data_IF_133075265917
#
_entry.id   IF_133075265917
#
_cell.length_a   1.000
_cell.length_b   1.000
_cell.length_c   1.000
_cell.angle_alpha   90.00
_cell.angle_beta   90.00
_cell.angle_gamma   90.00
#
_symmetry.space_group_name_H-M   'P 1'
#
loop_
_entity.id
_entity.type
_entity.pdbx_description
1 polymer ?
#
# COMPACT_ATOMS: atom_id res chain seq x y z
N UNK A 1 2.86 2.18 -4.95
CA UNK A 1 1.53 2.36 -4.87
C UNK A 1 0.49 4.01 -4.52
N UNK A 2 1.39 4.65 -5.61
CA UNK A 2 0.89 5.96 -5.52
C UNK A 2 0.90 6.12 -6.88
N UNK A 3 0.11 5.56 -7.65
CA UNK A 3 0.29 6.11 -9.18
C UNK A 3 -1.54 5.57 -9.60
N UNK A 4 -2.37 4.46 -8.98
CA UNK A 4 -3.40 3.56 -9.34
C UNK A 4 -4.35 3.52 -7.98
N UNK A 5 -5.27 4.34 -7.64
CA UNK A 5 -6.06 4.46 -6.48
C UNK A 5 -7.53 3.36 -6.61
N UNK A 6 -7.72 2.07 -6.43
CA UNK A 6 -8.29 1.49 -6.71
C UNK A 6 -9.34 1.77 -5.32
N UNK A 7 -10.87 0.69 -6.00
CA UNK A 7 -12.11 1.45 -4.77
C UNK A 7 -11.57 0.83 -3.63
N UNK A 8 -11.46 1.03 -2.49
CA UNK A 8 -12.08 0.39 -0.90
C UNK A 8 -11.26 0.74 -0.29
N UNK A 9 -9.65 1.38 -0.98
CA UNK A 9 -8.56 1.13 -0.52
C UNK A 9 -8.16 2.79 -0.27
N UNK A 10 -8.88 3.80 -0.08
CA UNK A 10 -9.11 5.50 0.10
C UNK A 10 -7.99 5.21 1.04
N UNK A 11 -8.19 5.08 1.83
CA UNK A 11 -7.34 6.13 3.13
C UNK A 11 -5.90 5.04 3.36
N UNK A 12 -5.92 4.10 2.58
CA UNK A 12 -4.56 3.39 2.60
C UNK A 12 -3.41 4.58 1.29
N UNK A 13 -4.41 4.03 0.07
CA UNK A 13 -3.78 5.68 -0.64
C UNK A 13 -3.43 6.39 -0.20
N UNK A 14 -4.49 7.61 0.68
CA UNK A 14 -4.09 8.45 0.75
C UNK A 14 -3.35 8.97 1.60
N UNK A 15 -2.50 7.97 2.66
CA UNK A 15 -1.52 7.44 3.56
C UNK A 15 -0.07 7.67 2.64
N UNK A 16 -0.70 6.93 1.44
CA UNK A 16 1.05 6.31 0.44
C UNK A 16 1.04 7.94 -0.41
N UNK A 17 0.12 8.56 -1.05
CA UNK A 17 0.45 9.62 -1.44
C UNK A 17 1.09 10.78 -0.14
N UNK A 18 0.23 10.68 0.75
CA UNK A 18 0.84 11.81 1.28
C UNK A 18 2.27 11.33 2.18
N UNK A 19 2.57 10.39 2.35
CA UNK A 19 4.31 9.64 2.30
C UNK A 19 5.06 10.06 1.09
N UNK A 20 4.88 10.24 -0.44
CA UNK A 20 5.52 10.30 -1.22
C UNK A 20 5.50 12.05 -1.33
N UNK A 21 4.90 13.00 -0.87
CA UNK A 21 5.14 14.05 -0.49
C UNK A 21 5.97 14.66 0.37
N UNK A 22 5.77 13.69 1.65
CA UNK A 22 6.44 14.10 2.56
C UNK A 22 7.98 13.91 2.05
N UNK A 23 8.23 12.86 1.79
CA UNK A 23 9.60 11.98 1.08
C UNK A 23 10.29 13.43 0.31
N UNK A 24 9.59 14.09 -0.82
CA UNK A 24 10.01 14.91 -1.37
C UNK A 24 10.07 16.25 -1.17
N UNK A 25 9.78 16.35 -0.01
CA UNK A 25 9.91 17.48 0.97
C UNK A 25 11.26 17.01 1.94
N UNK A 26 10.83 16.26 2.85
CA UNK A 26 12.52 15.55 3.63
C UNK A 26 13.44 15.41 1.88
N UNK A 27 13.57 15.20 1.18
CA UNK A 27 15.03 15.04 0.13
C UNK A 27 14.99 16.59 0.30
N UNK A 28 14.62 17.44 -0.04
CA UNK A 28 14.92 19.25 -0.10
C UNK A 28 15.50 19.74 1.43
N UNK A 29 15.18 19.45 2.06
CA UNK A 29 15.11 19.79 3.27
C UNK A 29 16.46 19.08 3.86
N UNK A 30 16.97 17.47 3.57
CA UNK A 30 18.11 17.23 3.87
C UNK A 30 19.56 17.67 3.20
N UNK A 31 18.93 18.71 1.75
CA UNK A 31 19.95 18.60 1.29
C UNK A 31 21.15 19.42 1.07
N UNK A 32 20.51 20.38 1.96
CA UNK A 32 21.85 20.95 3.04
C UNK A 32 23.42 20.33 3.30
N UNK A 33 22.83 19.37 3.95
CA UNK A 33 23.85 18.52 4.87
C UNK A 33 24.31 17.48 3.98
N UNK A 34 24.33 17.02 2.75
CA UNK A 34 24.92 16.14 1.37
C UNK A 34 23.89 14.79 1.75
N UNK A 35 22.82 14.75 2.36
CA UNK A 35 22.19 13.63 2.88
C UNK A 35 21.03 13.66 1.51
N UNK A 36 20.97 12.12 1.39
CA UNK A 36 19.91 11.71 -0.05
C UNK A 36 18.71 10.81 0.51
N UNK A 37 17.82 11.05 0.28
CA UNK A 37 16.71 10.50 0.55
C UNK A 37 15.83 9.89 -0.72
N UNK A 38 15.85 9.15 -0.50
CA UNK A 38 14.83 7.81 -1.62
C UNK A 38 13.97 6.93 -0.90
N UNK A 39 12.67 6.85 -1.56
CA UNK A 39 11.67 5.60 -1.48
C UNK A 39 12.31 4.85 -2.39
N UNK A 40 11.35 3.30 -1.67
CA UNK A 40 11.43 2.36 -1.99
C UNK A 40 9.34 2.27 -2.24
N UNK A 41 9.42 1.84 -3.78
CA UNK A 41 7.50 1.66 -3.94
C UNK A 41 7.23 0.29 -4.66
N UNK A 42 7.09 -0.62 -3.79
CA UNK A 42 6.63 -1.71 -4.20
C UNK A 42 5.21 -2.17 -4.91
N UNK A 43 5.12 -3.13 -5.38
CA UNK A 43 3.77 -3.69 -6.01
C UNK A 43 3.44 -4.13 -4.73
N UNK A 44 2.41 -5.26 -5.07
CA UNK A 44 1.92 -6.15 -3.86
C UNK A 44 3.02 -7.16 -3.86
N UNK A 45 3.08 -7.54 -2.69
CA UNK A 45 4.26 -8.38 -2.19
C UNK A 45 3.74 -9.82 -1.69
N UNK A 46 4.21 -10.80 -1.31
CA UNK A 46 3.52 -11.79 -0.53
C UNK A 46 4.41 -11.82 0.70
N UNK A 47 3.22 -10.74 1.64
CA UNK A 47 3.94 -10.56 3.43
C UNK A 47 2.17 -10.59 3.97
N UNK A 48 2.25 -11.07 4.96
CA UNK A 48 1.47 -11.19 5.88
C UNK A 48 0.34 -10.09 6.02
N UNK A 49 0.81 -9.18 5.64
CA UNK A 49 -0.17 -7.29 5.24
C UNK A 49 -1.49 -7.83 4.54
N UNK A 50 -1.08 -8.71 3.56
CA UNK A 50 -1.98 -9.22 2.48
C UNK A 50 -3.20 -10.42 3.03
N UNK A 51 -2.74 -10.57 3.80
CA UNK A 51 -3.32 -12.28 4.67
C UNK A 51 -4.40 -11.34 5.38
N UNK A 52 -5.03 -12.05 6.15
CA UNK A 52 -6.53 -12.18 6.66
C UNK A 52 -7.26 -10.69 6.67
N UNK A 53 -7.15 -10.31 5.30
CA UNK A 53 -8.19 -9.32 5.28
C UNK A 53 -9.44 -9.39 5.02
N UNK A 54 -10.09 -10.13 5.33
CA UNK A 54 -11.04 -10.87 5.05
C UNK A 54 -11.67 -10.68 6.57
N UNK A 55 -11.47 -10.99 6.94
CA UNK A 55 -11.62 -11.41 9.08
C UNK A 55 -12.19 -9.89 9.64
N UNK A 56 -10.74 -9.17 9.54
CA UNK A 56 -10.49 -8.00 9.45
C UNK A 56 -11.71 -7.01 8.95
N UNK A 57 -12.15 -7.12 7.19
CA UNK A 57 -13.20 -6.23 7.13
C UNK A 57 -14.54 -6.72 7.75
N UNK A 58 -14.62 -8.02 7.92
CA UNK A 58 -15.67 -8.53 9.13
C UNK A 58 -16.43 -7.70 10.25
N UNK A 59 -14.66 -7.85 11.15
CA UNK A 59 -14.90 -7.53 12.23
C UNK A 59 -14.88 -5.83 12.40
N UNK A 60 -14.67 -5.09 11.16
CA UNK A 60 -14.79 -3.57 11.05
C UNK A 60 -16.46 -3.54 11.03
N UNK A 61 -16.83 -3.88 9.86
CA UNK A 61 -18.36 -3.81 9.53
C UNK A 61 -19.31 -4.04 10.85
N UNK A 62 -18.82 -5.28 11.86
CA UNK A 62 -19.33 -5.49 12.75
C UNK A 62 -19.62 -4.63 13.85
N UNK A 63 -18.76 -4.16 13.86
CA UNK A 63 -17.77 -2.62 14.79
C UNK A 63 -18.74 -1.52 14.00
N UNK A 64 -19.54 -1.36 13.34
CA UNK A 64 -20.34 -0.17 12.59
C UNK A 64 -21.66 -0.25 13.01
N UNK A 65 -22.04 1.38 13.94
CA UNK A 65 -23.62 1.28 14.41
C UNK A 65 -24.33 0.53 13.36
N UNK A 66 -25.86 -0.07 13.72
CA UNK A 66 -26.73 -0.69 13.06
C UNK A 66 -27.52 0.16 12.25
N UNK A 67 -27.38 1.88 12.23
CA UNK A 67 -28.50 2.49 10.95
C UNK A 67 -27.39 2.38 9.86
N UNK A 68 -25.96 2.26 10.21
CA UNK A 68 -24.84 2.25 8.86
C UNK A 68 -25.14 1.40 8.36
N UNK A 69 -25.22 -0.42 9.06
CA UNK A 69 -24.84 -1.52 8.58
C UNK A 69 -26.23 -1.21 7.68
N UNK A 70 -27.29 -0.98 8.41
CA UNK A 70 -28.65 -1.09 7.51
C UNK A 70 -28.50 -0.26 5.99
N UNK A 71 -28.29 1.07 6.55
CA UNK A 71 -27.78 2.01 4.79
C UNK A 71 -27.53 1.60 3.91
N UNK A 72 -26.56 0.62 4.53
CA UNK A 72 -25.80 0.25 3.12
C UNK A 72 -25.76 -1.31 2.90
N UNK A 73 -26.68 -2.03 3.70
CA UNK A 73 -26.91 -3.45 3.83
C UNK A 73 -26.12 -4.16 3.61
N UNK A 74 -26.16 -5.43 4.13
CA UNK A 74 -25.37 -7.04 3.82
C UNK A 74 -24.77 -7.33 3.01
N UNK A 75 -25.68 -7.21 1.99
CA UNK A 75 -25.49 -7.74 0.43
C UNK A 75 -24.71 -7.07 -0.08
N UNK A 76 -24.61 -5.62 -0.41
CA UNK A 76 -23.79 -4.68 -0.22
C UNK A 76 -21.70 -5.25 0.06
N UNK A 77 -22.24 -5.30 1.53
CA UNK A 77 -20.89 -5.73 2.34
C UNK A 77 -20.69 -7.20 2.33
N UNK A 78 -21.29 -8.56 1.73
CA UNK A 78 -21.35 -9.43 1.12
C UNK A 78 -20.28 -9.19 -0.07
N UNK A 79 -21.28 -9.01 -1.13
CA UNK A 79 -20.19 -8.09 -2.54
C UNK A 79 -19.44 -7.96 -2.35
N UNK A 80 -18.96 -6.51 -1.73
CA UNK A 80 -17.58 -5.90 -1.80
C UNK A 80 -16.87 -6.95 -1.01
N UNK A 81 -17.15 -8.09 -0.02
CA UNK A 81 -16.07 -8.91 0.82
C UNK A 81 -15.94 -9.57 -0.61
N UNK A 82 -16.65 -10.11 -1.07
CA UNK A 82 -16.22 -11.13 -2.39
C UNK A 82 -15.94 -10.69 -3.38
N UNK A 83 -15.61 -9.12 -4.05
CA UNK A 83 -14.92 -8.79 -4.96
C UNK A 83 -13.43 -8.14 -4.49
N UNK A 84 -13.17 -8.45 -3.12
CA UNK A 84 -12.34 -8.48 -2.60
C UNK A 84 -11.65 -9.53 -2.33
N UNK A 85 -11.98 -10.49 -2.05
CA UNK A 85 -11.39 -12.04 -1.68
C UNK A 85 -11.35 -13.13 -3.35
N UNK A 86 -12.47 -12.89 -4.02
CA UNK A 86 -12.30 -13.26 -5.57
C UNK A 86 -11.52 -12.38 -6.47
N UNK A 87 -11.26 -11.19 -6.22
CA UNK A 87 -10.33 -10.42 -7.46
C UNK A 87 -9.32 -10.54 -6.42
N UNK A 88 -8.86 -11.23 -5.77
CA UNK A 88 -7.41 -11.83 -5.21
C UNK A 88 -6.43 -11.94 -6.17
N UNK A 89 -6.85 -11.18 -7.92
CA UNK A 89 -5.68 -10.69 -8.32
C UNK A 89 -4.08 -10.03 -7.30
N UNK A 90 -4.52 -9.54 -6.57
CA UNK A 90 -3.61 -9.06 -5.09
C UNK A 90 -2.76 -10.34 -4.70
N UNK A 91 -3.06 -11.46 -4.71
CA UNK A 91 -2.44 -12.25 -3.79
C UNK A 91 -1.96 -13.05 -5.51
N UNK A 92 -2.78 -13.66 -6.43
CA UNK A 92 -2.28 -14.01 -6.98
C UNK A 92 -1.51 -14.07 -8.13
N UNK A 93 -0.82 -12.41 -7.84
CA UNK A 93 0.18 -11.41 -8.54
C UNK A 93 1.25 -10.84 -7.57
N UNK A 94 0.65 -11.48 -6.16
CA UNK A 94 1.82 -10.71 -5.44
C UNK A 94 3.32 -11.41 -5.73
N UNK A 95 4.00 -10.74 -5.28
CA UNK A 95 5.83 -10.55 -6.08
C UNK A 95 6.67 -11.30 -5.27
N UNK A 96 7.82 -11.59 -5.43
CA UNK A 96 8.41 -12.32 -4.33
C UNK A 96 9.04 -10.73 -3.49
N UNK A 97 9.36 -10.48 -2.27
CA UNK A 97 9.81 -9.59 -1.64
C UNK A 97 11.02 -9.60 -1.69
N UNK A 98 12.05 -10.23 -2.06
CA UNK A 98 13.52 -9.99 -2.67
C UNK A 98 13.64 -9.06 -3.81
N UNK A 99 12.29 -8.62 -4.20
CA UNK A 99 12.83 -7.36 -5.23
C UNK A 99 13.07 -6.23 -4.51
N UNK A 100 12.37 -6.11 -3.61
CA UNK A 100 12.32 -4.74 -2.52
C UNK A 100 14.27 -4.97 -1.85
N UNK A 101 14.31 -6.18 -1.40
CA UNK A 101 15.72 -5.93 -0.81
C UNK A 101 16.55 -5.67 -1.67
N UNK A 102 16.55 -6.80 -2.69
CA UNK A 102 17.33 -5.93 -3.99
C UNK A 102 17.79 -4.51 -4.22
N UNK A 103 16.15 -3.69 -4.29
CA UNK A 103 16.23 -2.22 -4.27
C UNK A 103 16.67 -1.39 -3.02
N UNK A 104 16.78 -1.79 -2.19
CA UNK A 104 17.06 -1.46 -0.94
C UNK A 104 19.13 -1.61 -1.13
N UNK A 105 19.34 -2.80 -1.33
CA UNK A 105 20.97 -2.57 -1.44
C UNK A 105 21.16 -1.80 -2.53
N UNK A 106 20.86 -1.99 -3.61
CA UNK A 106 21.20 -0.81 -4.85
C UNK A 106 20.90 0.69 -3.93
N UNK A 107 19.89 1.09 -3.54
CA UNK A 107 19.47 2.05 -2.81
C UNK A 107 20.95 2.65 -2.18
N UNK A 108 21.44 1.83 -1.44
CA UNK A 108 22.36 2.17 -0.11
C UNK A 108 23.65 2.17 -0.68
N UNK A 109 23.96 0.96 -1.57
CA UNK A 109 25.50 0.85 -2.10
C UNK A 109 25.63 1.76 -3.33
N UNK A 110 24.97 2.66 -4.04
CA UNK A 110 24.91 3.54 -5.15
C UNK A 110 25.24 4.93 -4.81
N UNK A 111 26.23 5.53 -5.19
CA UNK A 111 27.04 6.28 -5.00
C UNK A 111 25.60 7.88 -5.53
N UNK A 112 25.28 7.33 -6.68
CA UNK A 112 23.94 8.30 -7.03
C UNK A 112 22.99 7.50 -6.99
N UNK A 113 22.03 7.09 -5.68
CA UNK A 113 21.03 6.65 -5.83
C UNK A 113 19.71 7.50 -6.66
N UNK A 114 18.76 6.54 -6.76
CA UNK A 114 17.56 7.34 -7.37
C UNK A 114 16.79 7.56 -6.39
N UNK A 115 15.98 8.84 -7.13
CA UNK A 115 15.16 9.35 -5.67
C UNK A 115 13.34 7.94 -5.54
N UNK A 116 13.35 7.66 -6.55
CA UNK A 116 12.38 6.41 -6.32
C UNK A 116 12.71 4.78 -7.11
N UNK A 117 11.94 3.85 -6.79
CA UNK A 117 12.72 2.52 -6.66
C UNK A 117 10.92 2.19 -7.03
N UNK A 118 11.03 1.72 -8.33
CA UNK A 118 10.03 0.32 -8.55
C UNK A 118 10.96 -0.88 -8.51
N UNK A 119 10.67 -1.93 -7.61
CA UNK A 119 11.09 -3.06 -8.14
C UNK A 119 10.59 -3.94 -8.35
N UNK A 120 11.12 -4.39 -9.59
CA UNK A 120 11.06 -5.39 -10.60
C UNK A 120 11.04 -7.08 -10.70
#
# INVERSE_FOLDING_TARGET
MGFITPACMSAYCASKYAFESFSDCLRREMAPWGLRVCIIEPGCLRTPIIEGHDRLMRELWNGLSSDVQKRWGEDFFNDLLKRAVINNLLFNYADDPMKVVRALRHAVMNSKPRIRYHPD
#
